data_IF_907420031175
#
_entry.id   IF_907420031175
#
_cell.length_a   1.000
_cell.length_b   1.000
_cell.length_c   1.000
_cell.angle_alpha   90.00
_cell.angle_beta   90.00
_cell.angle_gamma   90.00
#
_symmetry.space_group_name_H-M   'P 1'
#
loop_
_entity.id
_entity.type
_entity.pdbx_description
1 polymer ?
#
# COMPACT_ATOMS: atom_id res chain seq x y z
N UNK A 1 -19.36 8.86 11.63
CA UNK A 1 -18.28 10.35 11.48
C UNK A 1 -17.46 9.64 10.75
N UNK A 2 -17.59 10.15 9.75
CA UNK A 2 -16.61 9.38 8.75
C UNK A 2 -15.52 10.50 8.79
N UNK A 3 -14.23 9.01 9.13
CA UNK A 3 -12.57 9.51 9.32
C UNK A 3 -11.86 9.81 7.74
N UNK A 4 -12.33 11.11 7.66
CA UNK A 4 -11.09 11.08 5.91
C UNK A 4 -10.42 11.09 6.25
N UNK A 5 -9.92 10.09 5.16
CA UNK A 5 -8.32 9.18 5.17
C UNK A 5 -7.11 10.76 5.55
N UNK A 6 -6.65 10.51 6.42
CA UNK A 6 -5.20 11.13 6.46
C UNK A 6 -4.22 11.25 5.53
N UNK A 7 -4.15 12.55 4.91
CA UNK A 7 -3.00 12.82 3.77
C UNK A 7 -2.04 13.39 4.28
N UNK A 8 -1.69 13.55 5.81
CA UNK A 8 -0.39 13.99 6.13
C UNK A 8 0.01 13.17 6.64
N UNK A 9 1.46 13.60 7.74
CA UNK A 9 2.82 12.52 7.59
C UNK A 9 2.29 10.92 8.36
N UNK A 10 1.48 10.36 8.68
CA UNK A 10 0.92 9.41 9.23
C UNK A 10 1.49 8.70 9.72
N UNK A 11 2.67 8.66 10.07
CA UNK A 11 4.09 7.91 10.84
C UNK A 11 4.77 8.33 11.27
N UNK A 12 4.36 10.31 12.16
CA UNK A 12 5.18 11.06 12.86
C UNK A 12 6.26 11.30 12.55
N UNK A 13 7.09 11.00 11.46
CA UNK A 13 8.20 11.40 10.81
C UNK A 13 9.17 9.91 11.05
N UNK A 14 8.19 8.66 11.04
CA UNK A 14 9.07 7.58 11.05
C UNK A 14 8.88 7.21 9.79
N UNK A 15 8.92 7.89 8.45
CA UNK A 15 8.80 6.96 7.05
C UNK A 15 9.41 6.38 6.64
N UNK A 16 10.66 6.52 6.89
CA UNK A 16 11.91 5.94 6.52
C UNK A 16 11.80 4.24 7.36
N UNK A 17 11.62 4.80 8.77
CA UNK A 17 11.64 3.06 9.16
C UNK A 17 10.70 2.00 8.59
N UNK A 18 9.52 2.81 8.59
CA UNK A 18 8.71 2.11 8.15
C UNK A 18 8.73 1.45 6.44
N UNK A 19 9.51 2.63 5.62
CA UNK A 19 9.61 1.74 4.61
C UNK A 19 10.83 0.82 3.97
N UNK A 20 11.90 1.37 5.28
CA UNK A 20 12.77 -0.14 5.15
C UNK A 20 12.07 -1.78 5.90
N UNK A 21 11.17 -1.41 6.56
CA UNK A 21 10.62 -2.63 7.33
C UNK A 21 10.30 -3.10 5.68
N UNK A 22 8.96 -2.80 5.10
CA UNK A 22 8.45 -2.93 3.69
C UNK A 22 9.78 -3.63 2.81
N UNK A 23 10.93 -2.82 2.95
CA UNK A 23 11.16 -3.33 1.62
C UNK A 23 12.48 -4.60 2.20
N UNK A 24 12.12 -4.69 3.16
CA UNK A 24 13.35 -5.80 4.01
C UNK A 24 12.18 -7.16 3.80
N UNK A 25 10.90 -6.93 4.54
CA UNK A 25 10.16 -7.77 4.25
C UNK A 25 9.96 -8.65 2.75
N UNK A 26 10.20 -7.98 1.83
CA UNK A 26 10.70 -8.48 0.26
C UNK A 26 11.65 -9.03 -0.01
N UNK A 27 12.78 -8.70 0.91
CA UNK A 27 14.06 -8.84 0.49
C UNK A 27 13.86 -10.91 0.47
N UNK A 28 14.64 -11.20 -0.23
CA UNK A 28 15.08 -13.16 -1.05
C UNK A 28 13.39 -13.60 -0.98
N UNK A 29 12.41 -12.62 -1.78
CA UNK A 29 11.46 -13.32 -2.27
C UNK A 29 11.61 -13.29 -3.61
N UNK A 30 10.46 -14.33 -4.57
CA UNK A 30 10.39 -14.30 -5.85
C UNK A 30 9.45 -13.04 -6.19
N UNK A 31 8.95 -12.63 -7.38
CA UNK A 31 8.40 -11.68 -7.56
C UNK A 31 6.78 -12.55 -7.46
N UNK A 32 6.53 -13.97 -7.71
CA UNK A 32 4.88 -13.95 -7.14
C UNK A 32 5.11 -14.18 -5.49
N UNK A 33 6.15 -14.33 -4.52
CA UNK A 33 5.49 -14.46 -3.27
C UNK A 33 6.04 -13.30 -2.88
N UNK A 34 6.26 -12.01 -3.30
CA UNK A 34 6.24 -10.71 -3.28
C UNK A 34 5.25 -10.14 -3.44
N UNK A 35 4.29 -10.48 -4.66
CA UNK A 35 3.03 -10.45 -4.87
C UNK A 35 2.07 -10.81 -3.91
N UNK A 36 2.10 -12.16 -3.40
CA UNK A 36 1.38 -12.69 -2.65
C UNK A 36 1.70 -12.36 -0.85
N UNK A 37 2.77 -11.83 -0.58
CA UNK A 37 2.93 -10.69 0.51
C UNK A 37 2.13 -9.83 0.23
N UNK A 38 2.07 -8.88 -0.27
CA UNK A 38 1.92 -7.87 -1.08
C UNK A 38 -0.22 -7.75 -0.54
N UNK A 39 -0.47 -8.82 -1.06
CA UNK A 39 -2.14 -9.77 -1.25
C UNK A 39 -2.36 -9.42 0.62
N UNK A 40 -1.74 -10.70 1.25
CA UNK A 40 -1.56 -10.62 2.53
C UNK A 40 -1.89 -9.54 3.61
N UNK A 41 -0.77 -8.68 3.20
CA UNK A 41 -0.33 -7.39 4.19
C UNK A 41 -1.97 -7.06 3.65
N UNK A 42 -2.07 -6.43 2.32
CA UNK A 42 -3.58 -5.44 1.97
C UNK A 42 -4.87 -6.17 3.23
N UNK A 43 -4.87 -7.17 2.98
CA UNK A 43 -5.79 -8.08 3.65
C UNK A 43 -5.92 -7.57 5.46
N UNK A 44 -4.74 -8.41 5.75
CA UNK A 44 -4.27 -7.96 7.43
C UNK A 44 -4.76 -6.61 7.68
N UNK A 45 -4.57 -5.51 7.02
CA UNK A 45 -4.52 -4.31 7.26
C UNK A 45 -5.74 -3.84 7.50
N UNK A 46 -6.90 -4.01 5.80
CA UNK A 46 -7.47 -3.81 5.61
C UNK A 46 -9.06 -4.36 6.84
N UNK A 47 -8.51 -5.59 7.52
CA UNK A 47 -8.91 -5.91 8.72
C UNK A 47 -8.87 -4.90 9.96
N UNK A 48 -7.75 -4.37 10.28
CA UNK A 48 -7.18 -3.66 11.38
C UNK A 48 -7.65 -2.46 10.95
N UNK A 49 -8.23 -1.83 9.90
CA UNK A 49 -9.19 -0.75 9.90
C UNK A 49 -10.48 -0.66 10.43
N UNK A 50 -10.97 -2.14 9.97
CA UNK A 50 -12.39 -2.39 10.59
C UNK A 50 -13.42 -1.58 10.06
N UNK A 51 -13.24 -0.29 9.32
CA UNK A 51 -14.10 0.51 8.39
C UNK A 51 -14.07 0.10 7.02
N UNK A 52 -15.11 -0.63 6.30
CA UNK A 52 -15.45 -0.56 4.98
C UNK A 52 -15.34 0.93 3.82
N UNK A 53 -15.99 1.71 4.51
CA UNK A 53 -15.94 3.32 3.98
C UNK A 53 -14.43 3.75 4.40
N UNK A 54 -13.84 3.99 4.88
CA UNK A 54 -12.49 3.68 5.18
C UNK A 54 -11.39 2.81 4.01
N UNK A 55 -11.91 1.68 3.77
CA UNK A 55 -11.13 0.89 2.80
C UNK A 55 -11.85 1.29 1.06
N UNK A 56 -13.02 1.66 1.28
CA UNK A 56 -13.62 1.93 -0.54
C UNK A 56 -12.46 3.14 -0.92
N UNK A 57 -12.27 4.39 0.43
CA UNK A 57 -11.75 5.68 -0.11
C UNK A 57 -10.27 5.03 0.13
N UNK A 58 -9.56 4.85 0.98
CA UNK A 58 -8.54 4.03 0.21
C UNK A 58 -8.25 3.65 -1.06
N UNK A 59 -8.78 2.50 -1.34
CA UNK A 59 -9.16 2.00 -3.29
C UNK A 59 -9.51 3.06 -4.08
N UNK A 60 -9.96 4.30 -4.23
CA UNK A 60 -10.37 5.10 -4.63
C UNK A 60 -8.99 6.07 -4.51
N UNK A 61 -8.47 6.73 -3.75
CA UNK A 61 -7.06 6.98 -3.93
C UNK A 61 -6.13 6.55 -4.25
N UNK A 62 -5.92 5.52 -4.37
CA UNK A 62 -4.81 4.35 -4.72
C UNK A 62 -4.78 3.80 -6.07
N UNK A 63 -6.28 3.97 -6.68
CA UNK A 63 -7.26 4.41 -8.06
C UNK A 63 -6.35 5.26 -9.05
N UNK A 64 -6.56 7.12 -8.18
CA UNK A 64 -6.02 7.47 -8.70
C UNK A 64 -4.36 8.14 -8.89
N UNK A 65 -3.77 7.44 -7.78
CA UNK A 65 -2.33 8.26 -7.69
C UNK A 65 -1.56 6.98 -8.90
N UNK A 66 -2.44 6.49 -9.42
CA UNK A 66 -1.69 5.42 -10.58
C UNK A 66 -1.78 6.25 -11.84
N UNK A 67 -1.01 7.04 -12.07
CA UNK A 67 -0.97 8.10 -12.96
C UNK A 67 -1.44 7.30 -14.28
N UNK A 68 -1.71 8.24 -15.72
CA UNK A 68 -2.14 6.70 -16.76
C UNK A 68 -0.92 6.34 -17.17
N UNK A 69 -0.84 4.98 -16.95
CA UNK A 69 0.17 3.78 -17.47
C UNK A 69 0.78 4.10 -18.23
N UNK A 70 2.17 4.56 -18.55
CA UNK A 70 3.38 5.52 -19.20
C UNK A 70 3.19 4.40 -19.57
N UNK A 71 3.68 3.98 -21.55
CA UNK A 71 3.69 2.92 -22.25
C UNK A 71 4.87 2.68 -21.76
N UNK A 72 5.76 2.55 -21.29
CA UNK A 72 7.26 2.43 -20.85
C UNK A 72 7.30 0.92 -19.87
N UNK A 73 6.79 0.02 -19.86
CA UNK A 73 7.38 -0.96 -19.10
C UNK A 73 7.50 -1.98 -19.56
N UNK A 74 8.08 -1.95 -21.12
CA UNK A 74 8.89 -3.23 -21.51
C UNK A 74 10.35 -3.58 -20.88
N UNK A 75 10.09 -4.79 -20.35
CA UNK A 75 10.74 -5.42 -19.50
C UNK A 75 12.62 -5.62 -20.59
N UNK A 76 13.71 -5.36 -20.34
CA UNK A 76 14.39 -6.30 -20.84
C UNK A 76 14.57 -7.26 -20.72
#
# INVERSE_FOLDING_TARGET
>A
MTESLRRGDGFAGRADAVYETLIRAHHSLSDEDSAALNARLVLILAHEVGDPEALAQAIALARRSLGPAGPDRAAP
#
